data_IF_434302607553
#
_entry.id   IF_434302607553
#
_cell.length_a   1.000
_cell.length_b   1.000
_cell.length_c   1.000
_cell.angle_alpha   90.00
_cell.angle_beta   90.00
_cell.angle_gamma   90.00
#
_symmetry.space_group_name_H-M   'P 1'
#
loop_
_entity.id
_entity.type
_entity.pdbx_description
1 polymer ?
#
# COMPACT_ATOMS: atom_id res chain seq x y z
N UNK A 1 -4.91 1.48 14.00
CA UNK A 1 -4.78 2.54 13.62
C UNK A 1 -4.26 2.88 11.88
N UNK A 2 -3.36 2.54 11.93
CA UNK A 2 -2.69 1.96 10.58
C UNK A 2 -4.02 1.97 9.33
N UNK A 3 -4.83 1.32 9.21
CA UNK A 3 -5.83 1.88 8.25
C UNK A 3 -6.41 2.89 8.29
N UNK A 4 -6.59 3.76 9.21
CA UNK A 4 -7.10 5.04 9.01
C UNK A 4 -5.96 6.15 8.59
N UNK A 5 -5.12 5.90 8.88
CA UNK A 5 -3.73 6.35 8.43
C UNK A 5 -3.25 6.52 6.63
N UNK A 6 -3.07 5.56 6.61
CA UNK A 6 -3.40 4.97 5.06
C UNK A 6 -4.30 5.56 4.00
N UNK A 7 -6.01 5.21 4.45
CA UNK A 7 -6.61 5.61 4.18
C UNK A 7 -7.27 7.73 3.91
N UNK A 8 -6.44 8.32 4.85
CA UNK A 8 -6.60 9.47 4.82
C UNK A 8 -5.40 10.11 3.54
N UNK A 9 -4.18 9.60 4.03
CA UNK A 9 -2.95 9.72 2.56
C UNK A 9 -3.61 9.34 1.04
N UNK A 10 -4.28 8.34 1.13
CA UNK A 10 -5.05 8.33 -0.21
C UNK A 10 -5.99 8.98 -0.53
N UNK A 11 -6.59 9.47 0.37
CA UNK A 11 -7.79 10.72 -0.19
C UNK A 11 -7.00 12.02 -0.22
N UNK A 12 -5.95 12.48 0.52
CA UNK A 12 -5.12 13.37 0.04
C UNK A 12 -4.12 13.45 -1.45
N UNK A 13 -3.75 12.13 -1.60
CA UNK A 13 -3.27 12.21 -3.14
C UNK A 13 -4.75 12.11 -4.61
N UNK A 14 -5.66 11.51 -4.20
CA UNK A 14 -6.35 11.60 -4.69
C UNK A 14 -6.90 12.81 -5.19
N UNK A 15 -7.06 13.54 -4.38
CA UNK A 15 -7.71 15.04 -4.56
C UNK A 15 -6.66 16.03 -5.21
N UNK A 16 -5.19 16.01 -4.54
CA UNK A 16 -4.50 16.14 -5.08
C UNK A 16 -3.91 16.52 -6.73
N UNK A 17 -4.21 15.39 -6.98
CA UNK A 17 -3.89 14.66 -8.81
C UNK A 17 -5.19 15.66 -9.43
N UNK A 18 -6.26 15.26 -9.19
CA UNK A 18 -7.52 15.20 -9.33
C UNK A 18 -7.52 17.24 -9.70
N UNK A 19 -7.02 17.82 -8.70
CA UNK A 19 -7.11 19.69 -8.48
C UNK A 19 -5.90 19.96 -9.52
N UNK A 20 -4.83 19.28 -9.49
CA UNK A 20 -3.57 19.12 -10.70
C UNK A 20 -4.05 19.31 -12.09
N UNK A 21 -4.74 18.12 -12.21
CA UNK A 21 -5.53 18.13 -13.77
C UNK A 21 -6.75 18.69 -14.14
N UNK A 22 -7.14 19.70 -13.39
CA UNK A 22 -7.76 20.34 -13.17
C UNK A 22 -7.75 22.04 -13.29
N UNK A 23 -6.73 22.19 -12.79
CA UNK A 23 -5.92 23.56 -12.92
C UNK A 23 -6.53 23.91 -11.46
N UNK A 24 -7.02 23.59 -10.68
CA UNK A 24 -7.36 24.15 -9.50
C UNK A 24 -7.01 24.22 -8.19
N UNK A 25 -6.93 25.23 -7.54
CA UNK A 25 -6.02 25.68 -5.90
C UNK A 25 -6.73 26.08 -5.03
N UNK A 26 -6.45 25.24 -3.78
CA UNK A 26 -7.41 25.28 -2.63
C UNK A 26 -6.35 26.35 -1.87
N UNK A 27 -6.88 27.62 -1.28
CA UNK A 27 -6.30 28.72 -0.71
C UNK A 27 -5.64 28.29 0.78
N UNK A 28 -4.67 28.59 1.36
CA UNK A 28 -4.28 28.04 2.81
C UNK A 28 -5.30 28.80 3.47
N UNK A 29 -6.16 30.69 3.19
CA UNK A 29 -6.78 31.36 4.12
C UNK A 29 -8.05 30.73 3.78
N UNK A 30 -8.33 29.97 2.52
CA UNK A 30 -9.61 29.69 2.83
C UNK A 30 -9.89 28.22 3.86
N UNK A 31 -8.42 27.45 3.74
CA UNK A 31 -8.70 26.42 4.72
C UNK A 31 -8.47 26.70 6.65
N UNK A 32 -7.95 27.75 6.43
CA UNK A 32 -7.41 28.76 7.89
C UNK A 32 -8.98 29.22 8.51
N UNK A 33 -9.20 30.17 7.66
CA UNK A 33 -11.01 30.11 7.39
C UNK A 33 -12.12 29.42 8.06
N UNK A 34 -12.31 28.20 7.18
CA UNK A 34 -12.90 26.97 7.82
C UNK A 34 -12.12 26.45 8.61
N UNK A 35 -11.15 26.17 9.14
CA UNK A 35 -10.75 25.55 10.27
C UNK A 35 -11.08 26.35 11.63
N UNK A 36 -10.84 27.84 11.60
CA UNK A 36 -11.67 28.90 12.56
C UNK A 36 -12.87 28.34 12.98
N UNK A 37 -13.63 28.71 12.05
CA UNK A 37 -14.74 28.60 12.08
C UNK A 37 -15.35 26.72 12.58
N UNK A 38 -14.32 25.74 12.26
CA UNK A 38 -15.11 24.32 12.83
C UNK A 38 -14.49 24.46 14.48
N UNK A 39 -13.09 24.70 14.42
CA UNK A 39 -13.32 24.88 15.77
C UNK A 39 -14.05 25.68 16.48
N UNK A 40 -13.85 26.99 16.65
CA UNK A 40 -15.16 27.79 17.05
C UNK A 40 -16.85 26.90 17.35
N UNK A 41 -17.44 25.80 16.81
CA UNK A 41 -18.20 25.17 16.95
C UNK A 41 -18.02 23.82 17.35
N UNK A 42 -16.78 23.01 17.23
CA UNK A 42 -16.56 22.01 17.81
C UNK A 42 -15.76 22.20 19.17
N UNK A 43 -15.50 23.35 19.72
CA UNK A 43 -15.44 23.65 20.84
C UNK A 43 -16.39 24.41 21.37
N UNK A 44 -17.52 25.01 20.80
CA UNK A 44 -18.30 26.09 21.54
C UNK A 44 -17.83 27.30 22.15
N UNK A 45 -16.36 27.66 21.58
CA UNK A 45 -15.78 28.90 21.90
C UNK A 45 -14.39 28.26 23.37
N UNK A 46 -14.99 27.04 23.64
CA UNK A 46 -14.21 26.29 24.99
C UNK A 46 -12.77 25.50 24.03
N UNK A 47 -11.65 25.97 24.01
CA UNK A 47 -10.36 25.52 23.69
C UNK A 47 -9.98 23.93 24.58
N UNK A 48 -10.70 24.25 25.38
CA UNK A 48 -10.18 22.89 26.46
C UNK A 48 -11.14 21.54 25.64
N UNK A 49 -12.48 22.48 25.58
CA UNK A 49 -13.58 21.31 24.69
C UNK A 49 -13.17 20.70 23.41
N UNK A 50 -12.42 21.68 22.71
CA UNK A 50 -12.12 21.35 21.32
C UNK A 50 -10.45 20.23 21.74
N UNK A 51 -10.24 20.96 22.38
CA UNK A 51 -8.85 19.44 22.93
C UNK A 51 -9.16 18.46 22.84
N UNK A 52 -10.11 17.83 23.87
CA UNK A 52 -11.14 17.10 24.46
C UNK A 52 -11.43 16.14 23.22
N UNK A 53 -12.31 16.79 22.14
CA UNK A 53 -12.71 16.52 21.05
C UNK A 53 -11.99 15.93 20.24
N UNK A 54 -11.10 16.52 19.77
CA UNK A 54 -9.69 16.25 18.87
C UNK A 54 -9.22 14.52 19.50
N UNK A 55 -8.86 14.57 21.20
CA UNK A 55 -8.57 13.70 21.44
C UNK A 55 -9.38 12.42 21.26
N UNK A 56 -10.43 12.18 21.76
CA UNK A 56 -11.32 11.34 21.38
C UNK A 56 -11.65 10.98 20.27
N UNK A 57 -11.13 11.90 19.10
CA UNK A 57 -11.48 11.60 17.67
C UNK A 57 -9.98 11.23 17.34
N UNK A 58 -8.99 10.74 17.87
CA UNK A 58 -7.68 10.56 17.72
C UNK A 58 -7.13 11.17 16.50
N UNK A 59 -7.34 12.62 16.50
CA UNK A 59 -6.56 13.40 15.50
C UNK A 59 -6.24 14.67 15.86
N UNK A 60 -4.96 15.26 15.28
CA UNK A 60 -4.12 16.50 15.62
C UNK A 60 -5.29 17.44 14.83
N UNK A 61 -4.69 19.01 15.75
CA UNK A 61 -5.30 19.93 14.74
C UNK A 61 -4.14 19.97 13.38
N UNK A 62 -3.42 19.35 13.35
CA UNK A 62 -2.65 19.44 11.67
C UNK A 62 -3.42 18.58 10.52
N UNK A 63 -3.70 17.37 11.59
CA UNK A 63 -4.81 16.33 10.85
C UNK A 63 -5.79 16.53 10.17
N UNK A 64 -6.69 17.50 11.23
CA UNK A 64 -7.92 18.30 10.55
C UNK A 64 -7.85 19.31 9.96
N UNK A 65 -6.52 20.13 9.61
CA UNK A 65 -6.59 20.92 8.43
C UNK A 65 -6.09 20.46 7.67
N UNK A 66 -5.45 19.21 7.41
CA UNK A 66 -5.02 18.47 6.12
C UNK A 66 -6.47 18.11 5.86
N UNK A 67 -7.42 17.45 6.24
CA UNK A 67 -8.80 16.85 5.69
C UNK A 67 -9.73 18.32 5.38
N UNK A 68 -9.26 19.04 6.23
CA UNK A 68 -10.35 20.25 5.42
C UNK A 68 -9.69 20.60 3.94
N UNK A 69 -8.36 20.98 3.45
CA UNK A 69 -7.98 21.34 2.22
C UNK A 69 -8.44 19.94 1.59
N UNK A 70 -8.18 18.61 1.73
CA UNK A 70 -9.07 17.59 1.23
C UNK A 70 -10.36 17.60 0.52
N UNK A 71 -11.30 17.89 1.56
CA UNK A 71 -12.66 18.00 1.30
C UNK A 71 -12.63 19.72 0.52
N UNK A 72 -12.42 20.56 0.95
CA UNK A 72 -12.25 21.78 0.28
C UNK A 72 -11.92 22.08 -1.23
N UNK A 73 -11.20 21.00 -1.64
CA UNK A 73 -10.26 20.62 -2.87
C UNK A 73 -11.60 19.85 -3.61
N UNK A 74 -11.68 18.81 -2.69
CA UNK A 74 -12.95 17.89 -3.44
C UNK A 74 -14.61 18.61 -3.96
N UNK A 75 -14.56 19.58 -3.10
CA UNK A 75 -15.41 20.68 -3.29
C UNK A 75 -15.70 21.81 -4.40
N UNK A 76 -14.30 21.64 -4.79
CA UNK A 76 -14.33 22.58 -6.10
C UNK A 76 -13.88 22.13 -7.64
N UNK A 77 -13.25 20.80 -7.30
CA UNK A 77 -13.27 19.85 -8.61
C UNK A 77 -14.91 19.44 -8.72
N UNK A 78 -16.15 19.27 -7.49
CA UNK A 78 -17.24 18.69 -8.16
C UNK A 78 -18.26 20.22 -8.49
N UNK A 79 -17.48 21.49 -7.83
CA UNK A 79 -18.44 22.71 -8.74
C UNK A 79 -17.53 22.86 -10.24
N UNK A 80 -16.85 22.50 -10.50
CA UNK A 80 -15.81 22.51 -11.67
C UNK A 80 -16.10 21.88 -12.55
N UNK A 81 -16.84 20.37 -12.27
CA UNK A 81 -17.02 19.38 -13.30
C UNK A 81 -18.93 19.83 -13.25
N UNK A 82 -20.07 20.94 -12.58
CA UNK A 82 -21.07 20.51 -12.75
C UNK A 82 -21.74 19.66 -12.29
N UNK A 83 -21.51 18.83 -11.10
CA UNK A 83 -21.75 17.81 -10.44
C UNK A 83 -22.51 18.48 -9.01
N UNK A 84 -22.39 19.60 -9.06
CA UNK A 84 -23.46 20.82 -8.17
C UNK A 84 -24.48 21.02 -8.10
N UNK A 85 -25.68 20.55 -8.25
CA UNK A 85 -27.00 22.02 -7.45
C UNK A 85 -26.49 22.82 -7.14
N UNK A 86 -26.74 23.98 -8.46
CA UNK A 86 -26.09 25.38 -7.82
C UNK A 86 -25.91 26.05 -6.63
N UNK A 87 -24.75 26.13 -6.67
CA UNK A 87 -24.57 27.24 -5.14
C UNK A 87 -25.48 28.13 -5.04
N UNK A 88 -26.69 28.55 -4.79
CA UNK A 88 -27.49 29.28 -4.86
C UNK A 88 -27.81 29.68 -3.47
N UNK A 89 -26.85 29.91 -2.47
CA UNK A 89 -27.31 30.89 -1.00
C UNK A 89 -27.32 29.45 0.18
N UNK A 90 -25.82 29.21 0.18
CA UNK A 90 -25.61 28.63 1.51
C UNK A 90 -25.32 29.92 2.21
N UNK A 91 -26.05 30.30 2.84
CA UNK A 91 -26.20 31.65 3.56
C UNK A 91 -24.78 31.89 4.86
N UNK A 92 -24.79 30.90 5.48
CA UNK A 92 -23.55 31.12 6.06
C UNK A 92 -22.52 30.10 5.87
N UNK A 93 -21.20 30.48 6.36
CA UNK A 93 -20.02 29.81 6.42
C UNK A 93 -20.33 28.54 7.04
N UNK A 94 -21.00 27.99 7.24
CA UNK A 94 -21.11 26.90 8.16
C UNK A 94 -22.19 25.74 7.21
N UNK A 95 -22.63 26.48 6.70
CA UNK A 95 -23.70 25.66 5.59
C UNK A 95 -22.91 25.18 4.66
N UNK A 96 -21.64 26.53 3.89
CA UNK A 96 -21.04 26.15 3.29
C UNK A 96 -20.16 24.83 3.90
N UNK A 97 -19.60 24.88 4.89
CA UNK A 97 -18.49 23.85 5.63
C UNK A 97 -18.83 22.53 5.52
N UNK A 98 -20.59 22.33 5.85
CA UNK A 98 -20.91 21.23 6.13
C UNK A 98 -21.72 20.46 5.12
N UNK A 99 -22.04 21.34 4.04
CA UNK A 99 -21.72 21.01 2.54
C UNK A 99 -20.68 20.58 1.89
N UNK A 100 -20.22 21.47 1.97
CA UNK A 100 -18.73 21.15 1.34
C UNK A 100 -17.72 19.62 1.66
N UNK A 101 -18.09 19.51 2.83
CA UNK A 101 -17.75 18.41 3.42
C UNK A 101 -18.71 17.37 3.19
N UNK A 102 -19.68 17.34 3.11
CA UNK A 102 -20.40 16.51 2.58
C UNK A 102 -20.19 15.93 0.88
N UNK A 103 -20.70 17.10 -0.20
CA UNK A 103 -19.96 17.33 -0.95
C UNK A 103 -18.61 16.64 -1.56
N UNK A 104 -17.71 16.59 -0.85
CA UNK A 104 -16.34 16.38 -1.09
C UNK A 104 -16.38 15.03 -0.72
N UNK A 105 -17.23 14.44 0.43
CA UNK A 105 -17.23 12.77 0.49
C UNK A 105 -17.68 11.59 -0.82
N UNK A 106 -18.61 12.40 -1.45
CA UNK A 106 -19.27 12.13 -2.81
C UNK A 106 -18.38 12.10 -3.68
N UNK A 107 -17.81 13.33 -4.23
CA UNK A 107 -16.59 13.46 -4.96
C UNK A 107 -15.62 12.75 -4.74
N UNK A 108 -15.31 12.45 -3.21
CA UNK A 108 -14.04 11.34 -3.51
C UNK A 108 -14.34 10.41 -3.30
N UNK A 109 -15.34 9.49 -3.24
CA UNK A 109 -15.94 8.32 -3.87
C UNK A 109 -15.88 8.33 -4.92
N UNK A 110 -16.54 9.01 -5.72
CA UNK A 110 -16.36 9.27 -7.57
C UNK A 110 -14.41 9.18 -7.54
N UNK A 111 -13.90 10.10 -7.33
CA UNK A 111 -12.40 10.60 -8.12
C UNK A 111 -11.91 8.98 -7.54
N UNK A 112 -12.23 8.43 -6.44
CA UNK A 112 -11.37 7.30 -6.13
C UNK A 112 -12.22 6.34 -7.13
N UNK A 113 -13.16 5.54 -7.48
CA UNK A 113 -13.78 5.17 -8.56
C UNK A 113 -13.18 5.31 -10.02
N UNK A 114 -12.99 6.65 -9.89
CA UNK A 114 -12.32 7.24 -11.15
C UNK A 114 -11.18 7.03 -11.51
N UNK A 115 -10.34 6.89 -10.48
CA UNK A 115 -8.71 7.11 -10.20
C UNK A 115 -8.05 5.95 -10.28
N UNK A 116 -8.87 4.43 -10.49
CA UNK A 116 -8.92 2.99 -10.08
C UNK A 116 -7.68 2.60 -9.26
N UNK A 117 -7.80 3.42 -7.92
CA UNK A 117 -7.01 3.77 -6.96
C UNK A 117 -5.33 2.69 -7.46
N UNK A 118 -4.91 3.35 -8.22
CA UNK A 118 -3.43 3.25 -8.55
C UNK A 118 -2.79 4.13 -7.57
N UNK A 119 -2.78 4.45 -6.30
CA UNK A 119 -2.43 4.99 -5.19
C UNK A 119 -0.98 4.00 -4.84
N UNK A 120 -0.07 4.11 -5.66
CA UNK A 120 1.18 3.77 -4.68
C UNK A 120 1.47 4.74 -3.54
N UNK A 121 0.91 3.63 -2.32
CA UNK A 121 1.98 4.12 -1.11
C UNK A 121 3.37 4.04 -1.91
N UNK A 122 4.19 5.12 -1.14
CA UNK A 122 5.61 4.94 -1.36
C UNK A 122 5.97 3.89 -0.28
N UNK A 123 5.68 2.45 -0.48
CA UNK A 123 7.11 1.70 0.15
C UNK A 123 8.47 1.97 -0.27
N UNK A 124 8.77 2.52 0.32
CA UNK A 124 10.54 2.93 0.38
C UNK A 124 11.24 1.85 -0.72
N UNK A 125 11.82 2.54 -2.01
CA UNK A 125 13.36 2.55 -2.11
C UNK A 125 13.81 3.41 -3.50
N UNK A 126 14.84 4.49 -3.12
CA UNK A 126 15.82 4.63 -4.09
C UNK A 126 15.18 5.70 -5.46
N UNK A 127 15.83 6.72 -5.75
CA UNK A 127 15.58 8.02 -6.31
C UNK A 127 16.27 7.51 -7.47
N UNK A 128 16.12 8.30 -8.58
CA UNK A 128 16.77 7.98 -10.40
C UNK A 128 15.70 8.06 -11.53
N UNK A 129 16.22 9.39 -12.57
CA UNK A 129 15.38 10.31 -13.14
C UNK A 129 14.60 9.89 -14.20
N UNK A 130 14.01 10.77 -14.44
CA UNK A 130 13.43 11.50 -15.81
C UNK A 130 12.61 10.49 -16.80
N UNK A 131 11.14 10.65 -17.22
CA UNK A 131 11.06 10.86 -18.19
C UNK A 131 10.58 9.55 -18.94
N UNK A 132 9.43 8.56 -19.30
CA UNK A 132 8.44 8.75 -20.17
C UNK A 132 7.29 7.73 -19.57
N UNK A 133 6.21 8.55 -19.98
CA UNK A 133 4.71 7.88 -19.99
C UNK A 133 4.11 6.83 -21.15
N UNK A 134 4.38 6.04 -20.78
CA UNK A 134 3.67 5.02 -22.12
C UNK A 134 2.34 4.86 -21.24
N UNK A 135 1.45 5.16 -21.67
CA UNK A 135 0.22 4.73 -21.77
C UNK A 135 0.00 3.07 -21.64
N UNK A 136 -0.83 2.59 -20.33
CA UNK A 136 -1.17 1.65 -19.95
C UNK A 136 -2.18 1.15 -20.64
N UNK A 137 -2.53 -0.09 -21.72
CA UNK A 137 -3.59 0.30 -22.56
C UNK A 137 -4.67 -0.73 -21.77
N UNK A 138 -5.61 -0.12 -21.62
CA UNK A 138 -6.78 -1.29 -21.26
C UNK A 138 -7.36 -2.38 -20.95
N UNK A 139 -7.35 -3.10 -20.17
CA UNK A 139 -7.78 -4.04 -20.24
C UNK A 139 -7.77 -5.47 -20.99
N UNK A 140 -6.43 -6.21 -20.55
CA UNK A 140 -5.76 -7.31 -20.62
C UNK A 140 -5.88 -8.21 -19.73
N UNK A 141 -6.11 -9.39 -20.00
CA UNK A 141 -5.69 -10.75 -19.01
C UNK A 141 -4.51 -10.55 -19.06
N UNK A 142 -3.25 -10.11 -17.90
CA UNK A 142 -2.00 -9.95 -18.13
C UNK A 142 -1.14 -11.45 -18.31
N UNK A 143 -0.05 -11.45 -19.27
CA UNK A 143 -0.01 -12.50 -19.77
C UNK A 143 0.50 -13.59 -19.12
N UNK A 144 0.42 -15.10 -19.80
CA UNK A 144 0.67 -16.41 -19.10
C UNK A 144 2.33 -16.86 -18.49
N UNK A 145 2.56 -17.54 -17.87
CA UNK A 145 4.08 -17.69 -17.42
C UNK A 145 4.69 -18.01 -18.33
N UNK A 146 6.25 -17.22 -18.75
CA UNK A 146 7.21 -17.61 -19.62
C UNK A 146 7.37 -16.72 -20.29
N UNK A 147 6.36 -15.89 -20.53
CA UNK A 147 6.07 -14.66 -21.19
C UNK A 147 6.42 -13.29 -21.22
N UNK A 148 7.31 -12.86 -22.32
CA UNK A 148 8.35 -11.28 -21.83
C UNK A 148 7.56 -10.50 -21.01
N UNK A 149 8.10 -9.80 -20.23
CA UNK A 149 7.53 -8.55 -19.43
C UNK A 149 8.56 -7.47 -19.24
N UNK A 150 8.21 -6.25 -19.41
CA UNK A 150 9.15 -5.23 -18.52
C UNK A 150 8.48 -4.91 -17.62
N UNK A 151 6.92 -5.25 -16.82
CA UNK A 151 6.72 -4.72 -15.77
C UNK A 151 6.24 -6.20 -15.12
N UNK A 152 6.19 -5.79 -13.81
CA UNK A 152 5.36 -6.83 -12.96
C UNK A 152 3.38 -7.13 -13.40
N UNK A 153 3.03 -5.63 -13.52
CA UNK A 153 1.81 -5.78 -14.49
C UNK A 153 1.30 -6.48 -15.86
N UNK A 154 2.36 -6.53 -16.23
CA UNK A 154 2.14 -7.43 -17.63
C UNK A 154 1.82 -8.75 -17.62
N UNK A 155 1.99 -8.98 -16.27
CA UNK A 155 1.84 -10.66 -15.91
C UNK A 155 0.56 -10.74 -15.55
N UNK A 156 -0.08 -12.30 -15.77
CA UNK A 156 -1.64 -12.06 -14.83
C UNK A 156 -1.11 -12.52 -13.63
N UNK A 157 0.03 -13.03 -13.31
CA UNK A 157 0.58 -13.37 -12.04
C UNK A 157 0.85 -12.21 -10.67
N UNK A 158 0.72 -11.29 -11.85
CA UNK A 158 1.54 -9.67 -11.10
C UNK A 158 3.03 -9.72 -10.64
N UNK A 159 3.87 -10.38 -11.77
CA UNK A 159 4.98 -11.08 -10.88
C UNK A 159 6.20 -10.93 -12.37
N UNK A 160 7.01 -10.19 -12.92
CA UNK A 160 7.99 -10.40 -14.05
C UNK A 160 9.36 -10.48 -13.26
N UNK A 161 10.30 -11.15 -13.70
CA UNK A 161 11.61 -11.38 -13.15
C UNK A 161 12.30 -11.66 -14.32
N UNK A 162 13.06 -11.50 -14.53
CA UNK A 162 14.20 -11.15 -15.40
C UNK A 162 13.99 -11.06 -17.01
N UNK A 163 12.60 -9.87 -16.72
CA UNK A 163 12.06 -9.87 -18.01
C UNK A 163 10.56 -10.72 -18.70
N UNK A 164 10.61 -11.82 -18.08
CA UNK A 164 9.89 -12.73 -17.86
C UNK A 164 8.91 -12.84 -16.91
N UNK A 165 7.38 -13.50 -17.32
CA UNK A 165 6.27 -13.38 -16.33
C UNK A 165 6.27 -14.94 -15.57
N UNK A 166 6.39 -14.65 -13.97
CA UNK A 166 6.72 -15.59 -13.59
C UNK A 166 5.33 -16.30 -13.00
N UNK A 167 5.15 -17.98 -12.76
CA UNK A 167 4.14 -18.12 -12.10
C UNK A 167 3.89 -18.04 -10.16
N UNK A 168 5.13 -18.10 -10.08
CA UNK A 168 5.59 -17.90 -8.53
C UNK A 168 5.22 -19.37 -8.18
N UNK A 169 5.28 -20.44 -8.69
CA UNK A 169 5.02 -22.19 -8.27
C UNK A 169 6.93 -21.87 -7.51
N UNK A 170 6.99 -23.74 -6.95
CA UNK A 170 8.42 -23.15 -6.80
C UNK A 170 9.22 -23.83 -8.08
N UNK A 171 10.22 -23.62 -7.54
CA UNK A 171 11.22 -23.62 -8.84
C UNK A 171 11.27 -22.68 -9.24
N UNK A 172 10.25 -21.47 -9.71
CA UNK A 172 10.52 -20.22 -10.76
C UNK A 172 11.32 -19.06 -10.23
N UNK A 173 11.58 -18.62 -11.48
CA UNK A 173 12.88 -17.75 -11.22
C UNK A 173 12.27 -16.62 -10.16
N UNK A 174 12.81 -15.93 -9.49
CA UNK A 174 12.81 -15.16 -8.33
C UNK A 174 13.91 -14.03 -8.22
N UNK A 175 13.90 -12.73 -7.81
CA UNK A 175 14.87 -12.05 -7.27
C UNK A 175 14.12 -11.93 -5.64
N UNK A 176 13.11 -11.71 -5.19
CA UNK A 176 12.68 -11.20 -4.76
C UNK A 176 11.31 -12.29 -3.27
N UNK A 177 11.23 -11.90 -2.59
CA UNK A 177 10.31 -13.14 -1.55
C UNK A 177 9.09 -13.15 -2.10
N UNK A 178 8.78 -12.02 -2.17
CA UNK A 178 7.31 -11.83 -2.55
C UNK A 178 6.80 -11.98 -3.95
N UNK A 179 8.05 -12.46 -5.00
CA UNK A 179 7.11 -13.27 -6.20
C UNK A 179 7.09 -14.97 -6.33
N UNK A 180 7.43 -15.47 -5.16
CA UNK A 180 7.11 -16.71 -4.65
C UNK A 180 5.68 -16.95 -3.90
N UNK A 181 4.56 -17.81 -4.34
CA UNK A 181 4.01 -17.92 -3.37
C UNK A 181 3.92 -18.68 -2.12
N UNK A 182 5.78 -19.30 -1.98
CA UNK A 182 6.00 -19.18 -0.20
C UNK A 182 6.65 -18.47 0.06
N UNK A 183 6.27 -16.95 -0.36
CA UNK A 183 6.88 -15.78 0.17
C UNK A 183 8.94 -16.27 0.16
N UNK A 184 9.40 -17.54 0.04
CA UNK A 184 10.46 -17.90 -0.06
C UNK A 184 11.50 -17.69 -1.46
N UNK A 185 12.15 -16.79 -1.85
CA UNK A 185 13.26 -16.89 -2.76
C UNK A 185 14.93 -17.36 -2.35
N UNK A 186 15.28 -18.19 -2.77
CA UNK A 186 16.36 -18.80 -2.38
C UNK A 186 17.08 -19.19 -3.55
N UNK A 187 18.34 -18.43 -3.79
CA UNK A 187 19.35 -18.29 -5.18
C UNK A 187 18.73 -18.71 -6.44
N UNK A 188 17.87 -17.42 -6.19
CA UNK A 188 17.50 -17.04 -7.55
C UNK A 188 16.17 -18.04 -7.96
N UNK A 189 15.82 -18.78 -7.22
CA UNK A 189 14.28 -19.51 -7.49
C UNK A 189 13.63 -19.84 -6.58
N UNK A 190 12.56 -19.46 -6.41
CA UNK A 190 11.32 -19.98 -5.20
C UNK A 190 11.12 -21.22 -4.22
N UNK A 191 11.53 -21.50 -3.31
CA UNK A 191 11.24 -22.29 -2.42
C UNK A 191 10.18 -22.87 -1.76
N UNK A 192 9.81 -24.16 -1.61
CA UNK A 192 8.60 -24.10 -0.51
C UNK A 192 9.47 -24.43 0.66
N UNK A 193 10.70 -25.09 0.87
CA UNK A 193 11.00 -25.04 2.28
C UNK A 193 10.84 -26.50 2.93
N UNK A 194 10.38 -27.07 1.77
CA UNK A 194 10.56 -28.50 2.20
C UNK A 194 11.89 -29.18 2.81
N UNK A 195 11.93 -30.33 3.32
CA UNK A 195 12.77 -30.82 3.61
C UNK A 195 13.93 -31.06 1.96
N UNK A 196 15.12 -31.05 2.01
CA UNK A 196 15.62 -31.00 1.02
C UNK A 196 15.30 -29.90 0.16
N UNK A 197 15.11 -28.98 0.43
CA UNK A 197 14.81 -27.28 -0.26
C UNK A 197 15.94 -26.89 -0.29
N UNK A 198 16.80 -25.45 -1.18
CA UNK A 198 17.88 -25.12 -0.99
C UNK A 198 17.65 -23.68 0.13
N UNK A 199 18.46 -23.42 0.89
CA UNK A 199 18.19 -22.49 1.52
C UNK A 199 19.50 -22.07 2.34
N UNK A 200 19.52 -20.21 2.80
CA UNK A 200 20.69 -19.93 2.96
C UNK A 200 20.65 -19.60 4.09
N UNK A 201 19.39 -19.21 4.89
CA UNK A 201 18.43 -18.98 6.59
C UNK A 201 18.24 -19.81 6.76
N UNK A 202 17.96 -20.45 8.29
CA UNK A 202 16.61 -21.34 8.58
C UNK A 202 15.37 -21.03 8.39
N UNK A 203 14.88 -19.77 8.30
CA UNK A 203 13.62 -18.95 8.18
C UNK A 203 13.07 -19.63 6.88
N UNK A 204 13.93 -19.86 6.06
CA UNK A 204 13.57 -20.34 4.43
C UNK A 204 12.87 -21.79 4.61
N UNK A 205 13.40 -22.90 5.62
CA UNK A 205 12.81 -23.81 5.87
C UNK A 205 11.37 -23.74 6.85
N UNK A 206 10.90 -24.67 6.78
CA UNK A 206 9.56 -25.30 7.09
C UNK A 206 9.68 -26.00 8.41
N UNK A 207 10.95 -26.77 8.55
CA UNK A 207 11.59 -26.65 9.73
C UNK A 207 12.24 -26.02 10.53
N UNK A 208 12.36 -24.55 10.11
CA UNK A 208 13.32 -23.53 10.40
C UNK A 208 14.84 -24.05 11.07
N UNK A 209 15.34 -25.22 9.86
CA UNK A 209 16.61 -25.31 10.25
C UNK A 209 17.44 -25.80 8.94
N UNK A 210 17.98 -24.64 8.45
CA UNK A 210 18.94 -25.08 7.15
C UNK A 210 20.18 -25.27 7.60
N UNK A 211 20.54 -26.71 6.96
CA UNK A 211 22.03 -27.45 7.05
C UNK A 211 22.56 -27.25 5.69
N UNK A 212 23.95 -27.11 5.68
CA UNK A 212 24.95 -26.82 4.44
C UNK A 212 24.23 -26.72 3.25
N UNK A 213 23.13 -25.87 3.57
CA UNK A 213 22.67 -25.10 2.07
C UNK A 213 21.29 -25.50 1.92
N UNK A 214 21.07 -26.86 2.56
CA UNK A 214 19.46 -27.37 2.37
C UNK A 214 18.50 -27.51 3.59
N UNK A 215 17.55 -27.76 3.25
CA UNK A 215 16.55 -27.77 4.69
C UNK A 215 16.56 -29.36 5.32
N UNK A 216 16.37 -28.82 6.54
CA UNK A 216 16.45 -30.31 7.08
C UNK A 216 15.69 -30.94 8.20
N UNK A 217 14.55 -31.49 8.05
CA UNK A 217 13.72 -31.81 9.27
C UNK A 217 13.96 -32.20 10.56
N UNK A 218 15.44 -33.42 10.57
CA UNK A 218 15.87 -33.74 10.95
C UNK A 218 15.64 -35.31 11.44
N UNK A 219 15.02 -35.65 10.61
CA UNK A 219 14.89 -36.97 10.52
C UNK A 219 15.77 -37.90 10.03
N UNK A 220 16.36 -39.16 10.03
CA UNK A 220 17.16 -40.33 9.31
C UNK A 220 16.90 -39.81 7.82
N UNK A 221 18.25 -39.91 8.13
CA UNK A 221 18.38 -39.41 6.25
C UNK A 221 19.00 -37.85 5.97
N UNK A 222 18.25 -36.97 6.76
CA UNK A 222 18.05 -35.61 6.69
C UNK A 222 19.51 -34.94 7.18
N UNK A 223 19.99 -33.69 6.08
CA UNK A 223 21.53 -33.01 6.51
C UNK A 223 21.51 -32.33 7.94
N UNK A 224 22.93 -32.84 8.14
CA UNK A 224 22.91 -32.49 9.32
C UNK A 224 24.44 -31.73 9.36
N UNK A 225 24.90 -31.12 10.65
CA UNK A 225 26.19 -30.44 11.05
C UNK A 225 26.68 -30.79 11.95
N UNK A 226 25.35 -30.99 13.41
CA UNK A 226 25.73 -31.12 14.70
C UNK A 226 24.47 -32.40 15.19
N UNK A 227 25.02 -33.28 16.37
CA UNK A 227 23.86 -34.31 16.52
C UNK A 227 22.41 -33.64 17.30
N UNK A 228 22.50 -32.12 17.95
CA UNK A 228 21.55 -31.72 18.15
C UNK A 228 20.04 -31.62 16.85
N UNK A 229 20.78 -31.33 15.66
CA UNK A 229 19.84 -30.88 14.97
C UNK A 229 19.02 -32.23 14.23
N UNK A 230 19.70 -33.43 14.66
CA UNK A 230 19.00 -35.02 14.20
C UNK A 230 17.76 -34.75 15.48
N UNK A 231 16.54 -35.30 15.45
CA UNK A 231 15.36 -35.42 16.34
C UNK A 231 15.63 -36.84 17.07
N UNK A 232 15.43 -37.78 16.18
CA UNK A 232 15.58 -38.82 16.35
C UNK A 232 16.87 -39.99 17.21
N UNK A 233 17.75 -39.72 16.62
CA UNK A 233 19.19 -40.43 17.06
C UNK A 233 19.93 -39.89 17.98
N UNK A 234 19.99 -37.89 17.42
CA UNK A 234 20.90 -36.87 17.92
C UNK A 234 21.99 -36.67 17.68
N UNK A 235 22.47 -37.92 16.53
CA UNK A 235 23.61 -38.54 16.32
C UNK A 235 23.85 -37.93 14.32
N UNK A 236 24.79 -37.11 14.00
CA UNK A 236 24.94 -36.82 12.90
C UNK A 236 26.45 -37.27 12.23
N UNK A 237 26.08 -38.61 11.35
CA UNK A 237 27.14 -38.85 10.49
C UNK A 237 27.52 -38.99 9.08
N UNK A 238 28.83 -38.23 8.60
CA UNK A 238 29.16 -38.06 7.48
C UNK A 238 27.95 -37.23 7.03
N UNK A 239 27.82 -36.24 7.86
CA UNK A 239 26.56 -34.98 6.94
C UNK A 239 25.00 -35.72 7.23
N UNK A 240 24.97 -36.80 7.59
CA UNK A 240 23.43 -37.17 7.33
C UNK A 240 23.14 -37.66 9.16
N UNK A 241 22.00 -37.06 9.50
CA UNK A 241 20.93 -38.05 10.60
C UNK A 241 21.15 -39.68 10.53
N UNK A 242 20.84 -40.31 11.49
CA UNK A 242 20.75 -41.58 11.69
C UNK A 242 19.73 -41.92 12.47
#
# INVERSE_FOLDING_TARGET
IRGKIVRSLINEEVVRQALTKEQLEVADAEVESQYRAYKKRLGRGDAARFARRLAISGKTEGGLRRELHTMIGAGKIAQNRGDGRQIRKASTPSQKTLFIARLGRITLTKLKREAQIKVLLPDAADEGPAGQVIAAPSSKRGKAAGSPCKFSFDCASKTCVNGSCSDKSARSACKYSFQCASKKCVNGSCSDGSAGAACKFSFQCTSKSCVNGVCSDGRSGSACKYGFQCKDSKRCEKGRCK
#
